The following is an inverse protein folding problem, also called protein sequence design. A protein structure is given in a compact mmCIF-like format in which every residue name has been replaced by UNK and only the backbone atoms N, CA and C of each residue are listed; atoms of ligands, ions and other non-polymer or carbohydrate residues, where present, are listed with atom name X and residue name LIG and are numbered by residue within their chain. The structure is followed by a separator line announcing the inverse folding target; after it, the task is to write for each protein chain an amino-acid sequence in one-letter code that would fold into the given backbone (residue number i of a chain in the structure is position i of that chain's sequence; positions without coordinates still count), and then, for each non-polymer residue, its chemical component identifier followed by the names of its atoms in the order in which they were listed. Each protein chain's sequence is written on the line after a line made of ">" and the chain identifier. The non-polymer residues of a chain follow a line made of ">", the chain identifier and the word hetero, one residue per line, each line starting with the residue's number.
data_IF_985890747774
#
_entry.id   IF_985890747774
#
_cell.length_a   1.000
_cell.length_b   1.000
_cell.length_c   1.000
_cell.angle_alpha   90.00
_cell.angle_beta   90.00
_cell.angle_gamma   90.00
#
_symmetry.space_group_name_H-M   'P 1'
#
loop_
_entity.id
_entity.type
_entity.pdbx_description
1 polymer ?
#
# COMPACT_ATOMS: atom_id res chain seq x y z
N UNK A 1 56.14 13.44 -11.15
CA UNK A 1 54.69 13.94 -11.82
C UNK A 1 53.23 12.91 -11.61
N UNK A 2 53.53 12.24 -10.45
CA UNK A 2 52.76 11.10 -9.93
C UNK A 2 51.40 11.79 -8.67
N UNK A 3 51.64 12.62 -8.19
CA UNK A 3 51.25 13.34 -6.90
C UNK A 3 50.08 13.66 -7.35
N UNK A 4 49.89 14.61 -8.65
CA UNK A 4 48.54 15.15 -9.11
C UNK A 4 47.34 14.30 -9.52
N UNK A 5 47.55 12.90 -10.33
CA UNK A 5 46.72 11.66 -10.15
C UNK A 5 46.53 10.88 -9.29
N UNK A 6 47.44 10.63 -8.11
CA UNK A 6 46.47 9.91 -7.00
C UNK A 6 45.91 11.06 -6.48
N UNK A 7 45.99 12.27 -6.38
CA UNK A 7 45.46 12.89 -5.39
C UNK A 7 43.87 13.36 -5.89
N UNK A 8 43.89 13.24 -7.29
CA UNK A 8 42.70 12.95 -8.01
C UNK A 8 41.90 12.20 -7.68
N UNK A 9 42.31 10.45 -7.79
CA UNK A 9 41.59 9.45 -7.33
C UNK A 9 41.61 9.08 -6.11
N UNK A 10 41.72 9.71 -4.72
CA UNK A 10 41.87 9.98 -3.35
C UNK A 10 40.27 10.72 -3.09
N UNK A 11 40.23 11.69 -4.03
CA UNK A 11 39.30 12.71 -4.12
C UNK A 11 37.86 11.89 -4.67
N UNK A 12 38.15 11.32 -5.57
CA UNK A 12 37.19 10.50 -6.17
C UNK A 12 36.45 9.35 -5.47
N UNK A 13 37.58 8.25 -4.98
CA UNK A 13 37.09 7.46 -3.67
C UNK A 13 36.62 8.34 -2.68
N UNK A 14 37.10 9.19 -2.26
CA UNK A 14 36.50 9.70 -0.81
C UNK A 14 34.77 10.09 -0.91
N UNK A 15 34.37 10.97 -2.40
CA UNK A 15 33.26 11.39 -2.98
C UNK A 15 32.21 10.00 -3.15
N UNK A 16 32.51 8.98 -3.41
CA UNK A 16 32.33 7.83 -4.01
C UNK A 16 31.38 7.24 -2.31
N UNK A 17 32.29 6.82 -1.39
CA UNK A 17 32.44 6.98 0.03
C UNK A 17 30.97 7.46 0.54
N UNK A 18 31.35 8.88 0.42
CA UNK A 18 30.90 10.13 1.09
C UNK A 18 28.72 9.72 0.33
N UNK A 19 28.60 9.40 -0.87
CA UNK A 19 27.88 9.37 -1.50
C UNK A 19 26.91 7.95 -0.98
N UNK A 20 27.61 7.05 -1.06
CA UNK A 20 27.41 5.37 -0.32
C UNK A 20 26.78 5.52 0.79
N UNK A 21 27.53 6.54 1.72
CA UNK A 21 27.47 6.89 3.53
C UNK A 21 25.90 7.24 3.40
N UNK A 22 25.38 8.49 2.19
CA UNK A 22 24.43 8.65 2.43
C UNK A 22 23.33 8.05 2.05
N UNK A 23 22.84 7.30 0.80
CA UNK A 23 22.43 6.25 0.68
C UNK A 23 22.19 5.45 1.42
N UNK A 24 23.47 4.68 2.09
CA UNK A 24 23.02 3.73 3.21
C UNK A 24 22.37 4.48 4.27
N UNK A 25 22.44 5.81 4.59
CA UNK A 25 21.26 6.61 6.07
C UNK A 25 19.75 6.34 5.47
N UNK A 26 19.71 6.85 4.22
CA UNK A 26 18.36 7.37 2.94
C UNK A 26 17.71 6.00 3.66
N UNK A 27 18.25 5.16 2.99
CA UNK A 27 17.94 3.27 3.40
C UNK A 27 17.24 2.90 4.67
N UNK A 28 18.01 3.28 5.57
CA UNK A 28 18.04 2.96 6.97
C UNK A 28 16.63 4.07 7.58
N UNK A 29 16.54 5.50 7.03
CA UNK A 29 15.58 5.58 7.31
C UNK A 29 13.92 6.03 6.74
N UNK A 30 14.26 5.54 5.72
CA UNK A 30 12.57 4.84 4.99
C UNK A 30 12.85 3.81 5.55
N UNK A 31 13.53 2.70 6.03
CA UNK A 31 13.11 1.35 6.93
C UNK A 31 12.41 1.61 8.27
N UNK A 32 12.95 2.08 8.75
CA UNK A 32 12.25 2.96 10.27
C UNK A 32 11.30 3.47 10.60
N UNK A 33 11.19 4.40 9.14
CA UNK A 33 9.78 4.70 9.01
C UNK A 33 8.46 3.98 8.61
N UNK A 34 8.96 2.85 7.83
CA UNK A 34 8.07 2.03 7.66
C UNK A 34 7.77 0.73 8.78
N UNK A 35 9.10 0.29 9.23
CA UNK A 35 8.96 -0.32 10.99
C UNK A 35 8.09 0.60 11.85
N UNK A 36 7.56 1.77 11.70
CA UNK A 36 7.24 2.54 12.73
C UNK A 36 5.05 2.64 12.30
N UNK A 37 5.45 2.06 11.45
CA UNK A 37 3.88 2.10 11.01
C UNK A 37 3.00 0.96 11.17
N UNK A 38 2.06 0.42 11.46
CA UNK A 38 1.74 -0.93 11.78
C UNK A 38 1.14 -1.34 10.26
N UNK A 39 2.47 -1.70 9.71
CA UNK A 39 2.21 -2.57 8.76
C UNK A 39 2.17 -3.44 8.60
N UNK A 40 0.92 -4.12 8.01
CA UNK A 40 0.43 -5.07 7.77
C UNK A 40 0.09 -5.56 6.51
N UNK A 41 0.48 -5.98 5.36
CA UNK A 41 0.06 -6.09 3.68
C UNK A 41 -1.28 -7.55 4.37
N UNK A 42 -1.73 -7.30 3.43
CA UNK A 42 -3.18 -8.29 3.15
C UNK A 42 -3.51 -9.11 1.55
N UNK A 43 -3.73 -10.42 1.67
CA UNK A 43 -3.96 -10.86 0.26
C UNK A 43 -5.09 -9.83 -0.51
N UNK A 44 -5.81 -9.31 -0.15
CA UNK A 44 -7.29 -8.97 -0.37
C UNK A 44 -7.10 -7.41 -0.93
N UNK A 45 -6.30 -6.64 -0.19
CA UNK A 45 -6.11 -5.49 -0.98
C UNK A 45 -4.96 -4.89 -2.06
N UNK A 46 -4.40 -5.87 -2.90
CA UNK A 46 -3.76 -6.18 -4.04
C UNK A 46 -2.06 -5.82 -3.66
N UNK A 47 -1.72 -5.99 -4.48
CA UNK A 47 0.17 -6.25 -4.53
C UNK A 47 0.20 -4.85 -4.55
N UNK A 48 -0.16 -3.54 -5.25
CA UNK A 48 0.12 -2.14 -5.50
C UNK A 48 0.06 -1.37 -4.27
N UNK A 49 -1.11 -1.76 -3.46
CA UNK A 49 -2.27 -0.66 -2.15
C UNK A 49 -0.56 -1.87 -0.97
N UNK A 50 -0.85 -3.25 -0.58
CA UNK A 50 0.76 -3.85 -0.42
C UNK A 50 2.03 -2.97 -0.49
N UNK A 51 2.31 -2.82 -1.37
CA UNK A 51 3.71 -2.47 -1.82
C UNK A 51 3.69 -1.01 -1.84
N UNK A 52 2.54 0.31 -1.57
CA UNK A 52 2.73 1.46 -1.32
C UNK A 52 3.51 2.00 -0.48
N UNK A 53 3.68 1.37 1.36
CA UNK A 53 4.17 2.21 1.71
C UNK A 53 5.78 1.82 1.71
N UNK A 54 6.18 1.41 0.88
CA UNK A 54 7.37 0.43 0.09
C UNK A 54 8.53 1.67 -1.02
N UNK A 55 7.27 3.10 -1.24
CA UNK A 55 7.69 3.58 -2.55
C UNK A 55 8.82 3.86 -3.06
N UNK A 56 9.73 4.45 -1.85
CA UNK A 56 10.81 4.57 -1.90
C UNK A 56 12.19 4.00 -2.23
N UNK A 57 12.02 2.64 -1.47
CA UNK A 57 12.63 1.31 -1.89
C UNK A 57 12.83 0.93 -3.52
N UNK A 58 11.79 1.17 -4.13
CA UNK A 58 11.94 0.69 -5.46
C UNK A 58 13.08 1.25 -6.54
N UNK A 59 13.69 0.50 -7.12
CA UNK A 59 14.56 1.03 -7.90
C UNK A 59 13.68 1.59 -9.68
N UNK A 60 12.99 0.29 -9.95
CA UNK A 60 12.41 0.91 -11.20
C UNK A 60 10.96 2.92 -10.99
N UNK A 61 11.87 2.76 -12.30
CA UNK A 61 10.74 4.66 -11.50
C UNK A 61 9.42 4.52 -12.25
N UNK A 62 8.85 3.42 -12.98
CA UNK A 62 7.12 3.54 -12.61
C UNK A 62 6.35 3.06 -11.80
N UNK A 63 7.26 1.86 -11.34
CA UNK A 63 6.57 1.16 -10.02
C UNK A 63 6.96 2.15 -8.34
N UNK A 64 7.83 2.56 -8.56
CA UNK A 64 8.31 3.37 -7.40
C UNK A 64 7.05 4.54 -7.58
N UNK A 65 6.93 5.33 -8.87
CA UNK A 65 5.80 6.50 -8.90
C UNK A 65 4.09 5.52 -8.40
N UNK A 66 4.02 4.47 -9.58
CA UNK A 66 2.41 4.39 -9.05
C UNK A 66 2.63 3.90 -7.49
N UNK A 67 3.51 3.07 -6.85
CA UNK A 67 3.44 2.87 -5.81
C UNK A 67 2.91 4.08 -4.58
N UNK A 68 3.59 5.14 -5.08
CA UNK A 68 3.83 6.56 -4.33
C UNK A 68 2.69 7.26 -4.46
N UNK A 69 1.64 7.48 -6.08
CA UNK A 69 0.49 7.68 -6.19
C UNK A 69 -0.79 7.19 -5.75
N UNK A 70 -0.18 5.51 -5.29
CA UNK A 70 -1.18 4.52 -4.51
C UNK A 70 -1.33 4.74 -2.96
N UNK A 71 0.10 5.24 -2.59
CA UNK A 71 0.24 6.03 -1.29
C UNK A 71 -0.84 6.85 -0.97
N UNK A 72 -0.62 8.02 -1.63
CA UNK A 72 -1.45 9.19 -1.61
C UNK A 72 -2.73 8.85 -1.59
N UNK A 73 -3.33 8.33 -2.71
CA UNK A 73 -4.76 8.00 -2.18
C UNK A 73 -5.21 7.28 -1.22
N UNK A 74 -4.34 5.90 -0.63
CA UNK A 74 -4.24 5.70 0.79
C UNK A 74 -4.26 6.30 1.47
N UNK A 75 -3.97 7.40 1.67
CA UNK A 75 -3.05 8.14 2.80
C UNK A 75 -5.19 9.21 3.04
N UNK A 76 -5.16 9.69 1.49
CA UNK A 76 -6.58 10.22 1.47
C UNK A 76 -7.87 9.67 1.61
N UNK A 77 -8.21 8.33 1.73
CA UNK A 77 -9.05 7.63 2.16
C UNK A 77 -9.56 7.08 0.87
N UNK A 78 -9.60 7.41 -0.40
CA UNK A 78 -9.77 6.91 -1.53
C UNK A 78 -9.91 4.82 -2.01
N UNK A 79 -9.09 4.48 -0.54
CA UNK A 79 -9.11 3.05 -0.35
C UNK A 79 -9.29 2.26 0.73
N UNK A 80 -10.13 2.88 1.87
CA UNK A 80 -10.32 2.87 2.97
C UNK A 80 -11.10 1.41 2.99
N UNK A 81 -11.48 0.80 2.06
CA UNK A 81 -12.07 -0.62 2.09
C UNK A 81 -10.74 -1.65 2.40
N UNK A 82 -9.70 -1.01 2.07
CA UNK A 82 -8.23 -1.93 2.04
C UNK A 82 -7.79 -1.84 3.55
N UNK A 83 -7.77 -3.76 3.70
CA UNK A 83 -7.15 -3.82 5.23
C UNK A 83 -5.71 -3.23 5.59
N UNK A 84 -4.66 -2.57 4.85
CA UNK A 84 -4.32 -2.02 5.20
C UNK A 84 -4.52 -0.44 5.69
N UNK A 85 -5.40 0.18 5.06
CA UNK A 85 -5.82 1.37 5.60
C UNK A 85 -6.35 1.36 6.60
N UNK A 86 -7.26 0.12 7.09
CA UNK A 86 -7.68 -0.28 8.79
C UNK A 86 -6.33 -0.20 9.25
N UNK A 87 -5.32 -0.88 9.34
CA UNK A 87 -4.14 -0.87 10.39
C UNK A 87 -3.28 0.47 10.76
N UNK A 88 -3.45 1.27 9.46
CA UNK A 88 -2.53 2.36 9.55
C UNK A 88 -3.22 3.77 10.26
N UNK A 89 -4.59 3.90 9.56
CA UNK A 89 -6.00 4.54 10.02
C UNK A 89 -7.04 4.33 10.95
N UNK A 90 -6.74 3.55 11.57
CA UNK A 90 -7.91 2.71 12.47
C UNK A 90 -9.41 3.72 12.08
N UNK A 91 -8.95 5.12 13.44
CA UNK A 91 -10.05 5.52 13.58
C UNK A 91 -10.79 6.27 12.69
N UNK A 92 -9.75 6.64 11.43
CA UNK A 92 -10.42 7.15 9.79
C UNK A 92 -11.73 6.14 9.48
N UNK A 93 -10.98 4.69 9.47
CA UNK A 93 -11.79 3.51 8.75
C UNK A 93 -12.64 3.04 9.26
N UNK A 94 -12.99 3.56 10.82
CA UNK A 94 -14.42 3.01 11.83
C UNK A 94 -15.52 3.88 11.57
N UNK A 95 -14.84 5.27 11.39
CA UNK A 95 -15.70 6.56 11.16
C UNK A 95 -16.48 6.24 9.73
N UNK A 96 -15.93 5.74 8.66
CA UNK A 96 -16.79 5.45 7.33
C UNK A 96 -17.30 4.05 7.22
N UNK A 97 -16.83 2.90 7.84
CA UNK A 97 -17.69 1.91 8.60
C UNK A 97 -19.60 2.26 8.90
N UNK A 98 -19.11 3.58 9.91
CA UNK A 98 -20.49 4.09 10.21
C UNK A 98 -21.52 4.47 9.15
N UNK A 99 -21.14 4.44 7.93
CA UNK A 99 -22.20 5.80 6.90
C UNK A 99 -22.01 4.57 5.77
N UNK A 100 -20.98 4.01 5.44
CA UNK A 100 -20.97 3.16 3.75
C UNK A 100 -20.73 1.83 4.46
N UNK A 101 -21.90 0.74 4.29
CA UNK A 101 -22.17 -0.43 4.58
C UNK A 101 -20.98 -1.35 3.69
N UNK A 102 -20.51 -1.00 2.58
CA UNK A 102 -20.13 -1.94 1.50
C UNK A 102 -18.66 -1.71 2.55
N UNK A 103 -17.92 -0.27 2.95
CA UNK A 103 -16.36 -0.63 3.96
C UNK A 103 -16.65 -1.44 4.99
N UNK A 104 -17.94 -1.00 5.72
CA UNK A 104 -17.99 -1.77 7.09
C UNK A 104 -18.13 -3.25 6.98
N UNK A 105 -18.48 -3.80 5.89
CA UNK A 105 -18.72 -5.91 5.28
C UNK A 105 -16.85 -5.80 5.29
N UNK A 106 -16.76 -5.49 4.36
CA UNK A 106 -15.20 -5.30 3.92
C UNK A 106 -14.47 -5.31 5.36
N UNK A 107 -14.52 -4.70 6.31
CA UNK A 107 -13.95 -4.77 7.71
C UNK A 107 -14.50 -6.05 8.61
N UNK A 108 -15.77 -6.39 8.23
CA UNK A 108 -16.56 -7.25 9.23
C UNK A 108 -16.75 -6.05 10.64
N UNK A 109 -17.04 -5.22 10.35
CA UNK A 109 -17.48 -3.88 11.29
C UNK A 109 -19.21 -3.29 10.58
N UNK A 110 -19.85 -4.34 10.33
CA UNK A 110 -21.17 -4.05 10.17
C UNK A 110 -21.99 -4.05 11.33
N UNK A 111 -21.35 -3.99 12.50
CA UNK A 111 -22.51 -3.89 13.72
C UNK A 111 -22.17 -2.52 13.85
N UNK A 112 -21.18 -1.91 13.50
CA UNK A 112 -20.95 -0.26 13.59
C UNK A 112 -22.25 0.50 12.49
N UNK A 113 -22.63 -0.29 11.68
CA UNK A 113 -23.22 0.61 10.36
C UNK A 113 -23.97 1.09 11.27
N UNK A 114 -24.67 2.30 10.72
CA UNK A 114 -26.70 2.67 11.05
C UNK A 114 -27.06 2.57 9.89
N UNK A 115 -26.60 2.25 8.73
CA UNK A 115 -27.23 1.98 7.61
C UNK A 115 -27.85 1.09 7.19
N UNK A 116 -28.71 0.75 7.28
CA UNK A 116 -30.27 -0.53 7.41
C UNK A 116 -29.61 -1.18 6.03
N UNK A 117 -29.26 -2.81 6.04
CA UNK A 117 -29.10 -3.66 4.93
C UNK A 117 -30.41 -3.94 4.02
N UNK A 118 -29.53 -3.47 2.71
CA UNK A 118 -31.05 -3.37 1.32
C UNK A 118 -31.58 -5.16 1.37
N UNK A 119 -33.09 -4.97 1.74
CA UNK A 119 -34.03 -5.64 2.01
C UNK A 119 -33.45 -7.52 0.80
N UNK A 120 -33.23 -8.70 1.16
CA UNK A 120 -32.33 -9.41 0.51
C UNK A 120 -33.81 -9.85 -0.65
N UNK A 121 -34.18 -9.31 -2.16
CA UNK A 121 -34.71 -9.62 -2.70
C UNK A 121 -34.14 -11.19 -2.84
N UNK A 122 -34.96 -12.36 -2.32
CA UNK A 122 -35.32 -13.58 -2.78
C UNK A 122 -34.73 -14.49 -4.56
N UNK A 123 -33.38 -14.54 -4.64
CA UNK A 123 -32.94 -14.80 -5.77
C UNK A 123 -34.06 -16.15 -6.61
N UNK A 124 -34.96 -15.99 -7.91
CA UNK A 124 -35.80 -17.21 -7.78
C UNK A 124 -34.84 -18.10 -8.43
N UNK A 125 -35.10 -19.57 -8.17
CA UNK A 125 -34.31 -20.06 -8.96
C UNK A 125 -33.58 -20.15 -10.90
N UNK A 126 -31.85 -20.13 -10.52
CA UNK A 126 -31.95 -20.37 -11.92
C UNK A 126 -31.91 -21.78 -12.30
N UNK A 127 -33.04 -21.83 -13.63
CA UNK A 127 -33.37 -23.37 -14.28
C UNK A 127 -32.65 -23.65 -14.62
N UNK A 128 -31.96 -25.16 -14.36
CA UNK A 128 -31.33 -25.79 -14.74
C UNK A 128 -31.35 -26.21 -16.42
N UNK A 129 -30.98 -25.80 -17.47
CA UNK A 129 -30.70 -26.39 -18.88
C UNK A 129 -30.63 -27.62 -18.69
N UNK A 130 -31.52 -28.60 -18.97
CA UNK A 130 -31.34 -29.80 -19.69
C UNK A 130 -30.35 -29.49 -20.97
N UNK A 131 -28.99 -30.70 -21.36
CA UNK A 131 -28.56 -30.74 -22.53
C UNK A 131 -29.95 -31.52 -23.31
N UNK A 132 -30.39 -31.15 -24.68
CA UNK A 132 -30.14 -32.56 -25.31
C UNK A 132 -29.25 -32.58 -26.24
N UNK A 133 -28.67 -34.03 -25.81
CA UNK A 133 -27.71 -34.73 -26.97
C UNK A 133 -28.11 -35.14 -28.08
N UNK A 134 -27.14 -34.21 -29.57
CA UNK A 134 -27.38 -34.88 -31.08
C UNK A 134 -25.83 -34.85 -31.66
#
# INVERSE_FOLDING_TARGET
>A
AASGREATRWNDRLNEARTFLAELRDLREELLRIAALPYKPDLNDGVIISAAPLHKLFRLRSWAKDTEDCRQKLAKGDYDWAHLAYTIWSDRVRKVCRTDRSIAIAHGLEHLCEVEAPESKKKGGRGRREKKDS
#
